data_IF_441588359713
#
_entry.id   IF_441588359713
#
_cell.length_a   1.000
_cell.length_b   1.000
_cell.length_c   1.000
_cell.angle_alpha   90.00
_cell.angle_beta   90.00
_cell.angle_gamma   90.00
#
_symmetry.space_group_name_H-M   'P 1'
#
loop_
_entity.id
_entity.type
_entity.pdbx_description
1 polymer ?
#
# COMPACT_ATOMS: atom_id res chain seq x y z
N UNK A 1 4.84 4.43 16.32
CA UNK A 1 5.38 3.89 14.95
C UNK A 1 4.79 2.45 14.71
N UNK A 2 4.46 2.10 13.29
CA UNK A 2 3.73 0.65 13.51
C UNK A 2 5.61 -0.05 13.35
N UNK A 3 5.64 -0.77 14.52
CA UNK A 3 6.88 -1.46 14.95
C UNK A 3 7.18 -2.80 13.42
N UNK A 4 6.25 -3.16 13.17
CA UNK A 4 6.37 -4.50 12.03
C UNK A 4 5.08 -4.16 11.29
N UNK A 5 5.55 -3.87 9.70
CA UNK A 5 4.54 -4.11 8.80
C UNK A 5 4.61 -5.22 7.76
N UNK A 6 3.78 -6.08 7.50
CA UNK A 6 4.22 -7.20 7.07
C UNK A 6 3.90 -7.18 5.22
N UNK A 7 4.05 -6.19 4.28
CA UNK A 7 3.66 -5.83 3.42
C UNK A 7 4.58 -6.53 2.13
N UNK A 8 5.72 -7.26 2.28
CA UNK A 8 6.69 -7.92 1.88
C UNK A 8 6.26 -9.10 2.14
N UNK A 9 5.91 -9.34 3.42
CA UNK A 9 5.35 -11.06 3.38
C UNK A 9 4.11 -10.95 2.73
N UNK A 10 3.01 -10.06 2.81
CA UNK A 10 1.73 -10.41 1.81
C UNK A 10 2.27 -10.15 0.53
N UNK A 11 3.00 -9.75 -0.03
CA UNK A 11 2.84 -9.80 -1.75
C UNK A 11 3.44 -11.08 -1.90
N UNK A 12 4.71 -11.84 -1.15
CA UNK A 12 5.11 -13.32 -1.44
C UNK A 12 3.88 -13.97 -1.09
N UNK A 13 3.08 -14.32 -0.21
CA UNK A 13 1.93 -15.22 -0.06
C UNK A 13 0.81 -14.35 -1.43
N UNK A 14 0.85 -13.18 -2.06
CA UNK A 14 0.58 -12.94 -3.53
C UNK A 14 1.09 -14.20 -4.80
N UNK A 15 2.24 -14.33 -4.46
CA UNK A 15 2.85 -15.18 -5.36
C UNK A 15 2.49 -16.58 -5.53
N UNK A 16 2.82 -16.55 -3.92
CA UNK A 16 2.69 -18.24 -3.61
C UNK A 16 0.68 -18.49 -4.23
N UNK A 17 0.11 -17.96 -3.50
CA UNK A 17 -1.42 -17.86 -4.30
C UNK A 17 -1.67 -17.80 -5.81
N UNK A 18 -0.89 -17.07 -6.62
CA UNK A 18 -0.75 -16.91 -8.03
C UNK A 18 -0.23 -18.33 -8.71
N UNK A 19 0.96 -19.20 -7.81
CA UNK A 19 1.44 -20.12 -8.16
C UNK A 19 0.81 -21.60 -8.08
N UNK A 20 0.15 -21.18 -6.89
CA UNK A 20 -1.00 -22.49 -6.81
C UNK A 20 -2.00 -22.53 -7.31
N UNK A 21 -2.97 -21.09 -8.00
CA UNK A 21 -3.93 -21.63 -8.86
C UNK A 21 -4.38 -21.23 -10.34
N UNK A 22 -2.92 -20.07 -10.33
CA UNK A 22 -2.97 -20.03 -11.92
C UNK A 22 -2.82 -20.97 -12.90
N UNK A 23 -3.17 -21.25 -14.15
CA UNK A 23 -2.84 -22.51 -14.92
C UNK A 23 -2.36 -21.50 -16.31
N UNK A 24 -0.73 -21.76 -15.97
CA UNK A 24 -0.05 -21.11 -16.90
C UNK A 24 0.97 -20.51 -15.79
N UNK A 25 2.31 -19.85 -16.75
CA UNK A 25 3.24 -18.95 -15.82
C UNK A 25 2.35 -17.79 -15.65
N UNK A 26 3.08 -17.05 -14.92
CA UNK A 26 2.32 -15.53 -14.07
C UNK A 26 3.59 -14.81 -14.89
N UNK A 27 2.79 -13.87 -15.27
CA UNK A 27 3.75 -12.71 -15.87
C UNK A 27 3.25 -11.65 -14.20
N UNK A 28 4.00 -11.55 -13.92
CA UNK A 28 4.37 -10.40 -12.68
C UNK A 28 4.42 -9.10 -13.53
N UNK A 29 4.92 -8.76 -14.54
CA UNK A 29 5.11 -7.32 -15.18
C UNK A 29 3.63 -6.78 -15.34
N UNK A 30 2.41 -8.16 -15.35
CA UNK A 30 0.87 -7.36 -15.52
C UNK A 30 0.16 -6.73 -14.10
N UNK A 31 1.20 -7.14 -13.29
CA UNK A 31 0.43 -6.92 -11.84
C UNK A 31 0.91 -5.50 -12.03
N UNK A 32 0.28 -4.66 -11.08
CA UNK A 32 0.38 -3.46 -10.22
C UNK A 32 1.55 -3.28 -9.47
N UNK A 33 1.45 -4.14 -8.53
CA UNK A 33 2.92 -4.14 -7.57
C UNK A 33 4.16 -4.21 -8.22
N UNK A 34 5.08 -3.64 -7.74
CA UNK A 34 6.57 -3.75 -8.19
C UNK A 34 6.96 -4.80 -6.78
N UNK A 35 7.00 -6.04 -7.52
CA UNK A 35 7.38 -7.34 -6.72
C UNK A 35 8.80 -7.45 -6.14
N UNK A 36 9.69 -6.31 -7.23
CA UNK A 36 10.87 -6.72 -7.21
C UNK A 36 11.46 -5.16 -5.87
N UNK A 37 10.41 -5.10 -5.24
CA UNK A 37 10.31 -3.20 -4.25
C UNK A 37 10.25 -3.93 -3.35
N UNK A 38 10.80 -3.48 -1.89
CA UNK A 38 10.55 -3.54 -0.64
C UNK A 38 9.37 -2.72 0.14
N UNK A 39 7.84 -3.45 -0.12
CA UNK A 39 6.83 -2.40 -0.14
C UNK A 39 6.62 -1.96 2.04
N UNK A 40 7.11 -2.82 2.65
CA UNK A 40 7.18 -2.10 4.18
C UNK A 40 8.07 -1.15 4.02
N UNK A 41 9.60 -0.71 3.25
CA UNK A 41 10.29 0.45 3.61
C UNK A 41 9.39 1.53 2.62
N UNK A 42 8.68 0.86 1.31
CA UNK A 42 8.32 2.13 0.17
C UNK A 42 7.28 2.89 1.76
N UNK A 43 6.00 1.83 2.11
CA UNK A 43 5.38 2.81 2.80
C UNK A 43 5.64 3.44 3.54
N UNK A 44 6.76 3.02 4.98
CA UNK A 44 7.20 3.65 5.42
C UNK A 44 7.97 5.38 5.13
N UNK A 45 9.23 5.39 4.04
CA UNK A 45 9.19 6.34 3.73
C UNK A 45 8.01 7.30 3.15
N UNK A 46 7.06 6.86 2.69
CA UNK A 46 5.61 7.31 2.08
C UNK A 46 5.11 8.35 3.27
N UNK A 47 5.38 7.79 4.65
CA UNK A 47 4.57 8.06 5.77
C UNK A 47 5.39 8.86 6.40
N UNK A 48 6.71 8.72 6.45
CA UNK A 48 7.38 9.54 6.66
C UNK A 48 7.36 10.67 6.18
N UNK A 49 7.81 10.69 4.90
CA UNK A 49 7.36 12.24 3.94
C UNK A 49 6.23 13.32 4.20
N UNK A 50 5.27 12.20 4.34
CA UNK A 50 4.12 12.98 4.73
C UNK A 50 4.03 13.61 6.08
N UNK A 51 4.06 12.85 7.37
CA UNK A 51 4.47 13.51 8.48
C UNK A 51 5.21 14.75 9.48
N UNK A 52 6.19 14.33 8.19
CA UNK A 52 7.60 15.44 8.35
C UNK A 52 7.09 16.68 7.10
N UNK A 53 6.73 16.79 6.25
CA UNK A 53 5.74 17.56 5.45
C UNK A 53 4.76 18.24 6.70
N UNK A 54 3.84 17.67 7.16
CA UNK A 54 2.74 17.69 7.84
C UNK A 54 3.39 18.92 9.22
N UNK A 55 4.59 18.31 9.72
CA UNK A 55 5.22 19.04 11.26
C UNK A 55 5.55 20.55 10.23
N UNK A 56 6.51 20.64 9.24
CA UNK A 56 6.70 21.88 8.27
C UNK A 56 5.58 22.81 8.37
N UNK A 57 4.58 21.96 8.06
CA UNK A 57 3.06 22.84 7.41
C UNK A 57 3.20 23.57 8.99
N UNK A 58 2.30 22.99 10.23
CA UNK A 58 2.49 23.10 11.63
C UNK A 58 3.56 24.41 12.08
N UNK A 59 3.94 24.41 11.90
CA UNK A 59 5.72 25.31 11.96
C UNK A 59 5.06 26.88 10.98
N UNK A 60 4.86 26.41 9.58
CA UNK A 60 4.85 27.34 8.91
C UNK A 60 3.70 28.10 8.90
N UNK A 61 2.93 27.81 9.26
CA UNK A 61 1.40 28.93 9.60
C UNK A 61 1.25 29.52 10.87
N UNK A 62 1.87 28.57 11.96
CA UNK A 62 2.65 29.35 12.84
C UNK A 62 3.28 30.75 13.05
N UNK A 63 4.20 30.29 12.42
CA UNK A 63 5.21 32.08 12.01
C UNK A 63 4.61 32.59 11.50
N UNK A 64 3.62 32.30 9.80
CA UNK A 64 3.16 33.16 9.22
C UNK A 64 3.98 33.00 8.23
N UNK A 65 4.93 32.27 7.33
CA UNK A 65 5.50 31.97 6.31
C UNK A 65 4.69 31.72 5.33
N UNK A 66 4.18 32.16 4.34
CA UNK A 66 3.28 31.71 3.44
C UNK A 66 3.73 30.86 2.56
N UNK A 67 5.08 31.41 2.06
CA UNK A 67 5.75 30.59 0.84
C UNK A 67 5.75 29.50 1.15
N UNK A 68 6.55 28.88 2.60
CA UNK A 68 6.90 27.69 3.42
C UNK A 68 5.02 26.78 3.27
N UNK A 69 4.52 27.41 3.84
CA UNK A 69 3.02 26.68 3.96
C UNK A 69 2.30 26.27 2.57
N UNK A 70 2.50 27.12 1.18
CA UNK A 70 2.08 26.67 0.06
C UNK A 70 2.85 26.05 -0.14
N UNK A 71 4.34 25.94 0.01
CA UNK A 71 5.19 24.37 -0.66
C UNK A 71 4.76 23.60 0.24
N UNK A 72 4.20 23.74 1.59
CA UNK A 72 4.12 22.28 2.35
C UNK A 72 2.95 21.69 1.66
N UNK A 73 1.84 22.59 1.44
CA UNK A 73 0.75 21.58 0.78
C UNK A 73 0.56 21.31 -0.44
N UNK A 74 1.78 21.80 -1.12
CA UNK A 74 1.71 20.91 -2.68
C UNK A 74 2.86 19.68 -2.19
N UNK A 75 3.73 19.57 -1.27
CA UNK A 75 4.55 18.38 -0.89
C UNK A 75 3.14 17.38 -0.56
N UNK A 76 2.23 17.65 0.74
CA UNK A 76 1.59 16.62 1.38
C UNK A 76 0.70 16.21 0.07
N UNK A 77 0.06 17.30 -0.96
CA UNK A 77 -0.66 16.65 -1.72
C UNK A 77 0.29 15.55 -2.75
N UNK A 78 1.31 15.58 -3.12
CA UNK A 78 2.19 14.81 -3.81
C UNK A 78 2.32 13.51 -3.22
N UNK A 79 2.68 13.58 -1.46
CA UNK A 79 2.92 12.37 -0.95
C UNK A 79 1.36 11.54 -0.46
N UNK A 80 0.63 12.10 -0.33
CA UNK A 80 -0.74 11.36 -0.42
C UNK A 80 -1.28 10.93 -1.57
N UNK A 81 -0.95 11.49 -2.93
CA UNK A 81 -1.06 10.65 -4.18
C UNK A 81 -0.17 9.54 -4.23
N UNK A 82 1.00 9.38 -4.10
CA UNK A 82 2.11 8.64 -3.21
C UNK A 82 1.10 7.64 -2.71
N UNK A 83 0.73 7.49 -1.68
CA UNK A 83 0.33 6.66 -0.90
C UNK A 83 -0.84 5.68 -1.02
N UNK A 84 -2.32 6.98 -1.93
CA UNK A 84 -3.39 6.24 -2.37
C UNK A 84 -2.93 5.45 -4.24
N UNK A 85 -1.94 5.74 -4.64
CA UNK A 85 -1.58 4.88 -5.58
C UNK A 85 -0.72 3.56 -4.74
N UNK A 86 -0.61 3.64 -3.96
CA UNK A 86 0.59 2.68 -3.44
C UNK A 86 -0.10 1.69 -2.44
N UNK A 87 -1.63 2.06 -2.71
CA UNK A 87 -2.75 1.38 -1.72
C UNK A 87 -3.57 0.42 -3.11
N UNK A 88 -3.67 1.56 -3.82
CA UNK A 88 -4.28 1.01 -5.16
C UNK A 88 -3.71 -0.11 -6.14
N UNK A 89 -2.65 0.00 -6.15
CA UNK A 89 -1.93 -1.19 -6.59
C UNK A 89 -2.18 -2.39 -5.93
N UNK A 90 -2.11 -2.92 -4.69
CA UNK A 90 -2.17 -3.29 -3.37
C UNK A 90 -3.56 -4.17 -3.95
N UNK A 91 -4.79 -3.29 -4.25
CA UNK A 91 -6.25 -3.61 -4.48
C UNK A 91 -5.92 -4.14 -5.66
N UNK A 92 -5.76 -3.64 -6.85
CA UNK A 92 -5.51 -4.47 -8.18
C UNK A 92 -5.41 -5.65 -8.09
N UNK A 93 -4.15 -5.70 -7.42
CA UNK A 93 -3.19 -7.37 -7.25
C UNK A 93 -4.37 -8.32 -6.42
N UNK A 94 -5.00 -7.88 -5.41
CA UNK A 94 -5.95 -8.21 -4.32
C UNK A 94 -7.19 -9.06 -5.67
N UNK A 95 -7.53 -8.00 -6.19
CA UNK A 95 -8.70 -8.07 -7.01
C UNK A 95 -8.26 -9.03 -7.99
N UNK A 96 -7.18 -9.38 -8.94
CA UNK A 96 -6.86 -10.11 -9.85
C UNK A 96 -6.48 -11.91 -8.53
N UNK A 97 -6.44 -11.86 -7.94
CA UNK A 97 -6.22 -13.02 -7.08
C UNK A 97 -7.33 -13.34 -6.74
N UNK A 98 -8.54 -12.68 -6.40
CA UNK A 98 -9.90 -12.92 -6.24
C UNK A 98 -10.89 -14.07 -7.56
N UNK A 99 -10.47 -13.14 -8.85
CA UNK A 99 -10.78 -13.72 -9.80
C UNK A 99 -9.85 -14.71 -10.62
N UNK A 100 -9.47 -15.37 -9.89
CA UNK A 100 -8.78 -16.72 -9.73
C UNK A 100 -9.57 -17.96 -9.84
N UNK A 101 -9.73 -19.03 -10.67
CA UNK A 101 -10.90 -19.90 -10.45
C UNK A 101 -10.87 -21.01 -8.76
N UNK A 102 -12.05 -21.39 -8.18
CA UNK A 102 -11.73 -22.02 -7.33
C UNK A 102 -11.65 -22.10 -6.04
N UNK A 103 -11.95 -20.76 -5.75
CA UNK A 103 -12.15 -19.88 -4.64
C UNK A 103 -13.71 -20.70 -3.90
N UNK A 104 -13.73 -20.81 -3.06
CA UNK A 104 -14.46 -21.44 -1.97
C UNK A 104 -16.08 -20.26 -1.88
N UNK A 105 -17.15 -20.43 -1.86
CA UNK A 105 -17.64 -19.84 -1.47
C UNK A 105 -17.59 -19.31 0.02
N UNK A 106 -17.45 -18.06 0.31
CA UNK A 106 -17.37 -17.70 2.01
C UNK A 106 -19.15 -17.74 2.37
N UNK A 107 -19.20 -18.82 3.38
CA UNK A 107 -20.62 -19.12 4.59
C UNK A 107 -21.13 -18.03 4.85
N UNK A 108 -22.99 -17.59 4.77
CA UNK A 108 -22.77 -16.17 5.58
C UNK A 108 -22.52 -16.02 7.24
N UNK A 109 -22.40 -17.47 7.77
CA UNK A 109 -21.87 -17.44 9.33
C UNK A 109 -20.85 -17.37 9.59
N UNK A 110 -19.57 -17.43 8.15
CA UNK A 110 -18.41 -17.60 8.39
C UNK A 110 -17.63 -16.76 9.47
N UNK A 111 -17.02 -16.86 10.37
CA UNK A 111 -16.40 -16.29 11.36
C UNK A 111 -14.65 -16.15 11.00
N UNK A 112 -14.31 -14.94 10.76
CA UNK A 112 -13.01 -14.92 10.81
C UNK A 112 -12.23 -15.15 12.34
N UNK A 113 -10.94 -16.00 11.77
CA UNK A 113 -10.54 -16.36 12.78
C UNK A 113 -9.64 -14.67 13.23
N UNK A 114 -9.45 -14.10 14.63
CA UNK A 114 -8.83 -13.12 14.95
C UNK A 114 -7.29 -13.66 14.62
N UNK A 115 -6.57 -12.13 14.58
CA UNK A 115 -5.34 -12.21 14.09
C UNK A 115 -4.68 -12.07 15.86
N UNK A 116 -4.16 -13.15 16.39
CA UNK A 116 -2.90 -13.06 17.04
C UNK A 116 -1.90 -12.06 17.43
#
# INVERSE_FOLDING_TARGET
MIDHIPLDRMKKDFLLILNQKSIGTIDTDNLSINYNDHLDKRLKRYLTLLCGTAELLADATENGDEMTTQAALLRIRSHSMSLSSFFEAITEDAEVLLHLNGWPKIPDNYIYPSSK
#
